data_IF_376825858843
#
_entry.id   IF_376825858843
#
_cell.length_a   1.000
_cell.length_b   1.000
_cell.length_c   1.000
_cell.angle_alpha   90.00
_cell.angle_beta   90.00
_cell.angle_gamma   90.00
#
_symmetry.space_group_name_H-M   'P 1'
#
loop_
_entity.id
_entity.type
_entity.pdbx_description
1 polymer ?
#
# COMPACT_ATOMS: atom_id res chain seq x y z
N UNK A 1 21.69 -63.26 -11.03
CA UNK A 1 22.65 -63.00 -11.98
C UNK A 1 23.51 -61.78 -11.94
N UNK A 2 24.48 -61.77 -11.76
CA UNK A 2 25.95 -60.42 -11.31
C UNK A 2 25.70 -59.73 -13.15
N UNK A 3 25.59 -58.47 -12.53
CA UNK A 3 26.69 -57.51 -13.92
C UNK A 3 26.63 -56.53 -12.71
N UNK A 4 27.66 -55.86 -12.06
CA UNK A 4 29.19 -55.06 -12.85
C UNK A 4 29.42 -53.59 -12.79
N UNK A 5 29.84 -53.05 -11.75
CA UNK A 5 30.00 -51.41 -11.55
C UNK A 5 31.31 -50.96 -12.45
N UNK A 6 30.77 -49.96 -12.96
CA UNK A 6 31.66 -49.22 -13.34
C UNK A 6 32.01 -47.59 -12.93
N UNK A 7 33.28 -47.65 -12.15
CA UNK A 7 33.61 -46.54 -11.58
C UNK A 7 34.59 -45.55 -12.51
N UNK A 8 33.89 -44.04 -12.79
CA UNK A 8 34.55 -43.28 -13.64
C UNK A 8 35.66 -42.51 -12.90
N UNK A 9 36.73 -42.18 -13.35
CA UNK A 9 37.78 -42.15 -12.40
C UNK A 9 38.38 -40.00 -12.41
N UNK A 10 38.22 -39.55 -11.31
CA UNK A 10 38.50 -37.92 -11.77
C UNK A 10 39.74 -37.95 -11.85
N UNK A 11 40.12 -37.61 -13.12
CA UNK A 11 41.53 -36.52 -13.24
C UNK A 11 42.07 -35.47 -12.81
N UNK A 12 42.91 -35.58 -12.08
CA UNK A 12 43.72 -34.47 -11.48
C UNK A 12 44.24 -33.31 -12.86
N UNK A 13 44.09 -32.06 -13.22
CA UNK A 13 45.18 -31.66 -14.00
C UNK A 13 45.67 -30.30 -13.41
N UNK A 14 47.03 -30.39 -13.26
CA UNK A 14 48.12 -29.31 -12.89
C UNK A 14 47.88 -28.10 -13.05
N UNK A 15 48.41 -27.35 -12.02
CA UNK A 15 48.78 -25.86 -12.66
C UNK A 15 49.50 -25.57 -13.50
N UNK A 16 49.82 -24.24 -13.89
CA UNK A 16 51.33 -24.05 -15.28
C UNK A 16 50.60 -22.37 -14.77
N UNK A 17 52.05 -21.97 -13.72
CA UNK A 17 52.07 -20.11 -14.00
C UNK A 17 52.49 -19.94 -15.45
N UNK A 18 51.65 -17.97 -15.35
CA UNK A 18 52.59 -17.71 -16.10
C UNK A 18 52.42 -16.24 -15.72
N UNK A 19 53.34 -15.68 -15.93
CA UNK A 19 53.95 -14.52 -15.22
C UNK A 19 53.62 -13.39 -16.12
N UNK A 20 53.16 -11.76 -15.48
CA UNK A 20 53.64 -10.26 -15.97
C UNK A 20 53.06 -9.80 -16.62
N UNK A 21 52.50 -8.49 -16.11
CA UNK A 21 52.12 -7.43 -17.26
C UNK A 21 51.11 -6.48 -16.07
N UNK A 22 52.00 -5.74 -15.20
CA UNK A 22 51.85 -4.36 -14.86
C UNK A 22 50.05 -3.57 -14.88
N UNK A 23 50.36 -2.88 -13.66
CA UNK A 23 49.80 -1.44 -13.99
C UNK A 23 48.20 -0.69 -13.67
N UNK A 24 48.09 -0.36 -12.41
CA UNK A 24 47.11 0.12 -11.75
C UNK A 24 46.65 0.57 -10.66
N UNK A 25 46.92 1.38 -9.62
CA UNK A 25 47.48 1.22 -8.08
C UNK A 25 46.22 2.90 -8.40
N UNK A 26 44.84 2.51 -8.56
CA UNK A 26 44.14 4.11 -7.92
C UNK A 26 44.40 3.59 -6.57
N UNK A 27 44.80 5.24 -5.74
CA UNK A 27 44.88 4.53 -4.50
C UNK A 27 43.49 5.68 -3.80
N UNK A 28 42.97 4.80 -3.15
CA UNK A 28 42.05 5.32 -2.35
C UNK A 28 42.02 6.47 -1.16
N UNK A 29 41.80 7.37 -1.31
CA UNK A 29 41.73 8.57 -0.44
C UNK A 29 40.99 8.48 0.95
N UNK A 30 41.72 8.32 1.96
CA UNK A 30 41.02 8.26 3.39
C UNK A 30 39.62 9.30 3.76
N UNK A 31 38.81 9.16 3.99
CA UNK A 31 37.99 9.86 4.66
C UNK A 31 38.27 10.18 6.13
N UNK A 32 38.87 11.58 6.14
CA UNK A 32 38.87 12.23 7.42
C UNK A 32 37.20 12.35 8.08
N UNK A 33 36.98 11.90 9.12
CA UNK A 33 36.05 12.59 10.10
C UNK A 33 36.24 13.36 10.75
N UNK A 34 35.41 14.38 10.98
CA UNK A 34 35.55 15.67 11.29
C UNK A 34 34.62 15.59 12.65
N UNK A 35 34.68 15.46 14.06
CA UNK A 35 34.23 14.99 15.03
C UNK A 35 33.57 16.33 15.25
N UNK A 36 32.34 16.63 14.83
CA UNK A 36 31.27 18.01 14.99
C UNK A 36 31.05 17.41 16.58
N UNK A 37 31.37 18.75 17.55
CA UNK A 37 31.16 18.76 19.24
C UNK A 37 29.96 19.13 19.09
N UNK A 38 29.10 18.13 20.03
CA UNK A 38 28.08 18.59 20.96
C UNK A 38 27.52 19.86 20.94
N UNK A 39 26.27 19.65 20.61
CA UNK A 39 25.44 21.51 20.70
C UNK A 39 24.37 20.99 21.24
N UNK A 40 23.63 21.30 22.64
CA UNK A 40 22.83 20.68 23.85
C UNK A 40 21.70 21.92 22.36
N UNK A 41 20.35 21.10 22.15
CA UNK A 41 19.51 21.64 21.81
C UNK A 41 18.47 21.56 23.28
N UNK A 42 18.28 23.12 23.06
CA UNK A 42 17.21 23.11 24.18
C UNK A 42 15.71 23.69 24.04
N UNK A 43 14.83 22.43 24.19
CA UNK A 43 13.39 23.10 23.76
C UNK A 43 12.86 23.95 24.53
N UNK A 44 12.17 24.63 24.04
CA UNK A 44 11.31 25.83 24.93
C UNK A 44 10.44 24.69 25.44
N UNK A 45 10.07 24.79 26.66
CA UNK A 45 8.92 24.14 27.37
C UNK A 45 7.87 25.51 27.50
N UNK A 46 7.11 25.52 27.06
CA UNK A 46 6.04 27.01 27.36
C UNK A 46 5.27 26.18 28.27
N UNK A 47 5.13 27.19 29.24
CA UNK A 47 4.26 27.05 30.63
C UNK A 47 3.09 27.91 30.54
N UNK A 48 2.03 27.29 31.01
CA UNK A 48 0.70 28.56 30.82
C UNK A 48 1.12 29.05 31.62
N UNK A 49 0.83 30.49 31.42
CA UNK A 49 0.47 31.36 33.00
C UNK A 49 -0.67 31.25 33.49
N UNK A 50 -0.81 31.08 35.05
CA UNK A 50 -1.61 31.15 35.88
C UNK A 50 -2.27 32.82 35.64
N UNK A 51 -3.26 32.89 35.40
CA UNK A 51 -4.53 34.48 35.98
C UNK A 51 -4.69 34.14 37.41
N UNK A 52 -4.44 34.91 38.15
CA UNK A 52 -4.65 35.17 39.42
C UNK A 52 -5.78 35.92 39.54
N UNK A 53 -6.82 35.03 40.53
CA UNK A 53 -8.34 35.33 41.22
C UNK A 53 -8.33 36.71 41.84
N UNK A 54 -9.23 37.36 41.33
CA UNK A 54 -9.63 39.01 41.87
C UNK A 54 -11.17 38.52 42.37
N UNK A 55 -12.16 38.86 43.33
CA UNK A 55 -13.66 38.18 43.52
C UNK A 55 -14.63 38.87 43.14
N UNK A 56 -15.28 38.18 43.23
CA UNK A 56 -16.57 38.46 44.01
C UNK A 56 -17.84 39.32 42.83
N UNK A 57 -19.02 39.34 42.80
CA UNK A 57 -19.88 39.86 42.16
C UNK A 57 -20.94 39.32 41.56
N UNK A 58 -22.47 38.75 42.62
CA UNK A 58 -23.41 37.95 42.29
C UNK A 58 -24.07 38.49 41.27
N UNK A 59 -24.86 37.89 40.52
CA UNK A 59 -26.13 37.97 40.15
C UNK A 59 -26.70 36.73 39.20
N UNK A 60 -27.76 36.34 39.50
CA UNK A 60 -28.43 34.99 39.00
C UNK A 60 -29.28 35.49 37.88
N UNK A 61 -29.45 34.91 36.77
CA UNK A 61 -30.36 34.08 36.44
C UNK A 61 -29.93 33.71 34.96
N UNK A 62 -30.73 32.59 34.49
CA UNK A 62 -31.13 31.56 33.40
C UNK A 62 -30.76 31.62 32.15
N UNK A 63 -29.49 31.16 31.45
CA UNK A 63 -30.14 30.41 30.43
C UNK A 63 -29.32 28.83 29.86
N UNK A 64 -30.07 28.10 30.23
CA UNK A 64 -29.99 26.74 29.67
C UNK A 64 -30.06 26.77 28.72
N UNK A 65 -29.22 27.03 27.68
CA UNK A 65 -29.04 26.22 26.43
C UNK A 65 -27.97 25.37 25.64
N UNK A 66 -27.81 24.33 26.23
CA UNK A 66 -27.11 23.70 25.42
C UNK A 66 -27.36 23.24 23.83
N UNK A 67 -26.30 24.08 23.23
CA UNK A 67 -26.38 24.43 21.73
C UNK A 67 -25.97 22.59 21.75
N UNK A 68 -26.30 22.04 20.75
CA UNK A 68 -25.33 21.01 20.46
C UNK A 68 -23.95 21.36 19.75
N UNK A 69 -23.10 20.18 20.18
CA UNK A 69 -21.96 20.67 19.52
C UNK A 69 -22.33 19.84 18.65
N UNK A 70 -22.11 20.71 17.33
CA UNK A 70 -22.26 20.07 16.02
C UNK A 70 -20.69 19.92 15.69
N UNK A 71 -20.65 18.74 15.93
CA UNK A 71 -19.14 18.24 15.52
C UNK A 71 -18.89 18.39 13.69
N UNK A 72 -18.05 19.76 13.82
CA UNK A 72 -17.57 19.62 12.57
C UNK A 72 -16.56 18.47 11.83
N UNK A 73 -17.97 17.98 10.81
CA UNK A 73 -17.29 17.05 10.15
C UNK A 73 -16.04 17.85 9.07
N UNK A 74 -14.97 17.52 9.64
CA UNK A 74 -14.11 18.72 8.84
C UNK A 74 -14.21 17.48 7.45
N UNK A 75 -14.84 18.65 6.77
CA UNK A 75 -15.06 18.60 5.35
C UNK A 75 -13.54 18.56 4.95
N UNK A 76 -12.85 17.09 4.50
CA UNK A 76 -11.54 16.82 3.80
C UNK A 76 -11.25 18.28 2.91
N UNK A 77 -10.70 19.29 3.09
CA UNK A 77 -10.70 20.25 1.63
C UNK A 77 -10.11 19.38 0.88
N UNK A 78 -10.73 19.26 -0.10
CA UNK A 78 -11.28 18.05 -1.65
C UNK A 78 -9.11 18.56 -1.72
N UNK A 79 -8.45 17.38 -2.12
CA UNK A 79 -7.24 17.22 -2.34
C UNK A 79 -7.11 18.22 -3.50
N UNK A 80 -6.24 19.27 -3.68
CA UNK A 80 -6.32 20.23 -5.18
C UNK A 80 -5.16 19.10 -5.81
N UNK A 81 -4.58 17.99 -5.50
CA UNK A 81 -3.52 17.65 -6.30
C UNK A 81 -3.47 15.92 -6.26
N UNK A 82 -3.74 15.24 -7.10
CA UNK A 82 -3.74 13.62 -6.50
C UNK A 82 -2.92 12.98 -7.81
N UNK A 83 -1.31 12.30 -7.13
CA UNK A 83 -0.52 12.09 -7.75
C UNK A 83 -1.08 10.19 -7.75
N UNK A 84 -0.82 9.47 -9.40
CA UNK A 84 -0.97 7.91 -9.33
C UNK A 84 -0.03 7.49 -9.98
N UNK A 85 -0.16 6.47 -10.03
CA UNK A 85 0.71 5.40 -10.59
C UNK A 85 -0.27 5.47 -11.85
N UNK A 86 0.71 6.11 -13.03
CA UNK A 86 0.33 5.96 -14.30
C UNK A 86 0.62 5.35 -15.38
N UNK A 87 0.32 5.58 -16.63
CA UNK A 87 -0.01 6.45 -17.43
C UNK A 87 -1.56 6.89 -17.25
N UNK A 88 -2.03 7.96 -17.62
CA UNK A 88 -3.54 8.17 -18.07
C UNK A 88 -4.23 6.67 -18.63
N UNK A 89 -5.06 6.51 -18.33
CA UNK A 89 -6.00 5.27 -18.97
C UNK A 89 -5.79 4.09 -18.32
N UNK A 90 -5.14 3.54 -17.14
CA UNK A 90 -5.06 2.72 -16.55
C UNK A 90 -6.01 2.57 -15.37
N UNK A 91 -5.57 0.90 -14.83
CA UNK A 91 -7.13 0.66 -14.10
C UNK A 91 -6.86 1.79 -12.32
N UNK A 92 -5.47 2.15 -12.36
CA UNK A 92 -5.47 3.02 -11.58
C UNK A 92 -6.14 4.44 -11.39
N UNK A 93 -5.80 5.13 -12.76
CA UNK A 93 -6.82 6.49 -13.03
C UNK A 93 -8.33 5.94 -12.79
N UNK A 94 -8.62 4.47 -13.33
CA UNK A 94 -10.05 3.78 -13.04
C UNK A 94 -10.36 4.29 -11.84
N UNK A 95 -9.69 3.20 -10.69
CA UNK A 95 -10.01 3.76 -9.27
C UNK A 95 -9.94 4.54 -8.59
N UNK A 96 -9.07 5.81 -8.95
CA UNK A 96 -9.67 7.69 -8.81
C UNK A 96 -10.51 8.04 -9.09
N UNK A 97 -10.77 7.84 -10.52
CA UNK A 97 -12.43 8.13 -11.08
C UNK A 97 -13.72 8.10 -10.37
N UNK A 98 -13.34 6.60 -9.56
CA UNK A 98 -14.58 5.62 -9.12
C UNK A 98 -14.54 6.60 -7.70
N UNK A 99 -13.95 7.96 -7.21
CA UNK A 99 -14.20 8.52 -6.01
C UNK A 99 -14.62 9.86 -6.52
N UNK A 100 -15.28 10.05 -5.67
CA UNK A 100 -16.13 11.12 -6.40
C UNK A 100 -15.33 13.03 -5.80
N UNK A 101 -14.64 12.95 -4.71
CA UNK A 101 -13.69 13.95 -4.43
C UNK A 101 -12.59 13.49 -4.91
N UNK A 102 -12.06 12.43 -5.33
CA UNK A 102 -10.48 12.46 -5.92
C UNK A 102 -10.94 12.88 -7.83
N UNK A 103 -12.03 12.62 -8.11
CA UNK A 103 -12.40 12.71 -9.49
C UNK A 103 -12.17 14.10 -9.79
N UNK A 104 -12.78 15.35 -9.37
CA UNK A 104 -12.51 16.19 -9.33
C UNK A 104 -11.22 17.65 -8.96
N UNK A 105 -10.12 16.46 -8.91
CA UNK A 105 -8.99 16.97 -8.13
C UNK A 105 -8.19 17.11 -9.96
N UNK A 106 -6.99 17.79 -9.51
CA UNK A 106 -6.04 17.91 -10.49
C UNK A 106 -5.07 16.78 -10.47
N UNK A 107 -4.93 15.83 -11.28
CA UNK A 107 -4.63 14.65 -12.07
C UNK A 107 -3.19 14.85 -12.12
N UNK A 108 -2.08 13.56 -11.40
CA UNK A 108 -0.74 13.88 -11.78
C UNK A 108 -0.07 12.72 -11.91
N UNK A 109 -0.08 11.65 -13.51
CA UNK A 109 0.68 10.42 -13.60
C UNK A 109 2.04 10.34 -13.65
N UNK A 110 2.75 9.46 -12.46
CA UNK A 110 3.42 9.42 -12.35
C UNK A 110 4.17 7.82 -12.98
N UNK A 111 5.18 7.79 -13.17
CA UNK A 111 5.60 6.50 -14.05
C UNK A 111 6.01 5.06 -13.15
N UNK A 112 6.63 5.45 -11.69
CA UNK A 112 6.59 4.40 -11.12
C UNK A 112 5.97 4.51 -9.76
N UNK A 113 5.67 3.73 -9.31
CA UNK A 113 5.11 4.07 -7.62
C UNK A 113 5.67 4.65 -6.71
N UNK A 114 6.97 4.28 -6.64
CA UNK A 114 7.85 5.42 -6.06
C UNK A 114 7.82 6.72 -6.14
N UNK A 115 8.06 7.27 -7.53
CA UNK A 115 7.84 8.43 -7.76
C UNK A 115 6.72 8.86 -7.21
N UNK A 116 5.55 7.99 -7.55
CA UNK A 116 3.93 8.70 -6.69
C UNK A 116 3.96 8.83 -5.23
N UNK A 117 5.03 8.07 -4.49
CA UNK A 117 5.26 8.12 -3.03
C UNK A 117 6.05 9.49 -3.02
N UNK A 118 7.31 9.58 -3.64
CA UNK A 118 8.04 10.89 -3.34
C UNK A 118 7.44 11.65 -3.47
N UNK A 119 6.50 12.18 -4.78
CA UNK A 119 5.97 13.39 -4.82
C UNK A 119 4.95 13.94 -3.61
N UNK A 120 4.38 12.64 -3.03
CA UNK A 120 3.67 12.92 -1.87
C UNK A 120 4.46 13.43 -0.73
N UNK A 121 5.21 12.97 -0.07
CA UNK A 121 6.31 13.62 0.63
C UNK A 121 7.12 14.73 0.56
N UNK A 122 7.60 14.60 -0.91
CA UNK A 122 7.52 16.53 -1.46
C UNK A 122 6.62 17.29 -1.62
N UNK A 123 5.18 17.21 -1.36
CA UNK A 123 4.37 18.18 -0.78
C UNK A 123 4.19 18.58 -2.58
N UNK A 124 4.49 17.43 -3.96
CA UNK A 124 4.64 18.03 -4.69
C UNK A 124 2.59 17.72 -5.39
N UNK A 125 2.12 16.56 -4.81
CA UNK A 125 0.80 16.43 -4.80
C UNK A 125 0.22 16.19 -3.19
N UNK A 126 -1.18 16.24 -2.90
CA UNK A 126 -1.43 16.04 -1.79
C UNK A 126 -2.41 14.59 -1.10
N UNK A 127 -2.77 13.95 -2.28
CA UNK A 127 -2.81 12.22 -1.82
C UNK A 127 -1.92 11.98 -3.60
N UNK A 128 -1.47 10.01 -2.74
CA UNK A 128 -1.06 8.95 -3.98
C UNK A 128 -2.00 8.41 -4.14
N UNK A 129 -2.38 7.93 -5.74
CA UNK A 129 -3.50 6.64 -5.60
C UNK A 129 -2.48 5.14 -6.11
N UNK A 130 -2.19 4.39 -5.68
CA UNK A 130 -1.56 3.01 -5.71
C UNK A 130 -1.69 1.69 -5.55
N UNK A 131 -1.57 0.80 -6.20
CA UNK A 131 -2.11 -0.30 -6.39
C UNK A 131 -1.98 -1.20 -4.95
N UNK A 132 -2.02 -1.85 -4.27
CA UNK A 132 -1.50 -2.44 -3.54
C UNK A 132 -1.68 -4.15 -3.24
N UNK A 133 -3.01 -4.53 -3.60
CA UNK A 133 -3.33 -6.34 -3.83
C UNK A 133 -4.18 -6.23 -5.10
N UNK A 134 -3.81 -7.62 -6.15
CA UNK A 134 -4.72 -7.95 -6.61
C UNK A 134 -5.22 -9.39 -6.47
N UNK A 135 -6.57 -9.86 -6.67
CA UNK A 135 -7.14 -10.78 -6.35
C UNK A 135 -6.96 -12.06 -7.12
N UNK A 136 -6.24 -12.10 -8.52
CA UNK A 136 -5.41 -13.56 -8.76
C UNK A 136 -4.16 -12.92 -8.46
N UNK A 137 -3.32 -12.17 -9.12
CA UNK A 137 -1.88 -11.90 -8.86
C UNK A 137 -1.05 -11.83 -7.35
N UNK A 138 -1.99 -11.43 -6.55
CA UNK A 138 -1.82 -11.34 -4.95
C UNK A 138 -1.34 -9.75 -4.61
N UNK A 139 -0.34 -9.77 -3.47
CA UNK A 139 0.45 -8.33 -2.93
C UNK A 139 0.86 -7.59 -4.08
N UNK A 140 0.85 -6.56 -4.32
CA UNK A 140 1.57 -5.32 -5.31
C UNK A 140 3.02 -4.98 -4.17
N UNK A 141 4.04 -6.43 -4.28
CA UNK A 141 5.32 -6.46 -3.18
C UNK A 141 5.90 -4.65 -3.07
N UNK A 142 6.16 -4.46 -4.60
CA UNK A 142 7.01 -2.73 -4.74
C UNK A 142 6.44 -2.25 -4.05
N UNK A 143 5.08 -1.63 -3.91
CA UNK A 143 4.42 -1.20 -3.02
C UNK A 143 4.22 -1.06 -1.64
N UNK A 144 4.25 -2.28 -1.29
CA UNK A 144 4.14 -3.38 -0.12
C UNK A 144 5.81 -2.81 0.40
N UNK A 145 6.69 -2.53 0.13
CA UNK A 145 8.47 -2.74 0.34
C UNK A 145 8.65 -1.12 0.36
N UNK A 146 8.25 -0.08 -0.73
CA UNK A 146 7.81 1.19 -0.35
C UNK A 146 7.80 1.60 0.52
N UNK A 147 6.17 1.60 0.93
CA UNK A 147 5.81 1.90 2.28
C UNK A 147 6.07 1.45 3.27
N UNK A 148 7.06 0.12 3.28
CA UNK A 148 7.44 -0.39 4.75
C UNK A 148 8.59 0.04 4.61
N UNK A 149 9.21 0.31 3.92
CA UNK A 149 11.14 0.70 4.25
C UNK A 149 11.64 1.71 3.61
N UNK A 150 10.95 2.33 3.13
CA UNK A 150 11.52 3.83 2.04
C UNK A 150 10.64 5.14 2.31
N UNK A 151 9.63 4.88 2.71
CA UNK A 151 8.45 6.58 2.46
C UNK A 151 7.99 6.26 4.01
N UNK A 152 7.87 7.91 4.61
CA UNK A 152 6.60 7.36 6.11
C UNK A 152 5.58 8.39 5.45
N UNK A 153 4.83 7.76 4.87
CA UNK A 153 3.67 7.79 4.48
C UNK A 153 2.39 7.13 5.05
N UNK A 154 1.48 7.56 4.90
CA UNK A 154 -0.19 6.79 5.80
C UNK A 154 -1.06 6.43 4.79
N UNK A 155 -1.70 5.30 5.22
CA UNK A 155 -2.85 5.02 4.33
C UNK A 155 -3.95 5.41 4.97
N UNK A 156 -4.55 6.37 4.25
CA UNK A 156 -6.40 7.52 4.46
C UNK A 156 -7.59 5.97 4.22
N UNK A 157 -7.19 5.61 2.98
CA UNK A 157 -8.14 4.49 2.67
C UNK A 157 -7.97 3.38 1.78
N UNK A 158 -8.75 2.76 1.39
CA UNK A 158 -8.73 1.86 0.04
C UNK A 158 -9.60 1.71 -0.36
N UNK A 159 -9.21 1.73 -2.27
CA UNK A 159 -10.45 1.65 -3.25
C UNK A 159 -10.13 0.19 -3.72
N UNK A 160 -11.79 -0.41 -4.08
CA UNK A 160 -11.19 -1.48 -4.68
C UNK A 160 -12.40 -1.42 -6.09
N UNK A 161 -11.68 -1.93 -7.02
CA UNK A 161 -12.31 -2.21 -8.34
C UNK A 161 -12.71 -2.93 -8.87
N UNK A 162 -13.63 -4.09 -9.79
CA UNK A 162 -12.93 -4.68 -10.59
C UNK A 162 -12.23 -4.27 -11.77
N UNK A 163 -11.85 -5.78 -12.36
CA UNK A 163 -10.68 -5.68 -13.19
C UNK A 163 -11.27 -6.06 -14.57
N UNK A 164 -12.11 -5.22 -15.55
CA UNK A 164 -12.48 -5.87 -16.50
C UNK A 164 -11.80 -5.54 -17.90
N UNK A 165 -11.74 -6.39 -18.57
CA UNK A 165 -10.34 -6.00 -19.82
C UNK A 165 -11.57 -5.88 -20.83
N UNK A 166 -11.10 -5.11 -21.51
CA UNK A 166 -11.86 -4.10 -22.99
C UNK A 166 -11.30 -4.83 -23.82
N UNK A 167 -11.45 -4.74 -25.30
CA UNK A 167 -10.57 -4.71 -26.28
C UNK A 167 -10.80 -3.29 -26.98
N UNK A 168 -10.22 -2.68 -27.24
CA UNK A 168 -10.20 -1.69 -27.63
C UNK A 168 -9.43 -1.36 -29.13
N UNK A 169 -10.22 -0.45 -29.95
CA UNK A 169 -9.45 -0.01 -31.56
C UNK A 169 -10.13 1.32 -31.57
N UNK A 170 -9.52 1.47 -33.07
CA UNK A 170 -10.10 2.55 -33.40
C UNK A 170 -11.01 2.76 -34.03
N UNK A 171 -12.11 4.22 -33.79
CA UNK A 171 -13.19 4.00 -34.65
C UNK A 171 -13.58 3.61 -35.64
N UNK A 172 -14.57 2.83 -36.01
CA UNK A 172 -15.00 2.22 -37.17
C UNK A 172 -14.03 0.46 -37.77
N UNK A 173 -13.02 0.42 -36.82
CA UNK A 173 -12.60 -1.30 -36.85
C UNK A 173 -13.63 -2.49 -36.30
N UNK A 174 -13.96 -3.53 -37.29
CA UNK A 174 -14.42 -4.19 -36.75
C UNK A 174 -13.73 -5.47 -35.99
N UNK A 175 -14.42 -6.08 -35.18
CA UNK A 175 -13.49 -7.48 -34.35
C UNK A 175 -12.69 -8.34 -35.62
N UNK A 176 -13.32 -8.13 -36.92
CA UNK A 176 -12.96 -9.64 -37.60
C UNK A 176 -11.69 -8.77 -38.52
N UNK A 177 -11.14 -7.48 -38.18
CA UNK A 177 -10.18 -7.24 -39.16
C UNK A 177 -9.15 -7.04 -38.25
N UNK A 178 -9.02 -7.02 -36.97
CA UNK A 178 -8.18 -7.16 -35.94
C UNK A 178 -7.13 -8.29 -36.33
N UNK A 179 -6.23 -7.70 -36.98
CA UNK A 179 -4.74 -8.92 -36.63
C UNK A 179 -3.30 -8.64 -35.98
N UNK A 180 -3.85 -7.66 -34.80
CA UNK A 180 -2.24 -7.34 -34.30
C UNK A 180 -3.23 -6.89 -33.05
N UNK A 181 -3.18 -7.39 -31.87
CA UNK A 181 -3.23 -6.97 -30.19
C UNK A 181 -2.31 -6.26 -29.52
N UNK A 182 -2.22 -5.30 -29.34
CA UNK A 182 -1.03 -4.84 -28.28
C UNK A 182 -1.44 -5.04 -26.70
N UNK A 183 -0.74 -5.57 -25.85
CA UNK A 183 -1.02 -6.07 -24.39
C UNK A 183 0.40 -6.46 -23.56
N UNK A 184 -0.15 -6.43 -22.84
CA UNK A 184 1.15 -6.98 -21.56
C UNK A 184 0.50 -8.21 -21.40
N UNK A 185 1.55 -9.23 -20.80
CA UNK A 185 1.60 -10.61 -20.39
C UNK A 185 0.49 -10.62 -19.64
N UNK A 186 0.16 -10.57 -18.55
CA UNK A 186 -0.73 -10.64 -17.63
C UNK A 186 -2.15 -10.54 -18.28
N UNK A 187 -2.28 -9.36 -19.02
CA UNK A 187 -3.81 -8.94 -19.10
C UNK A 187 -4.20 -10.08 -20.21
N UNK A 188 -2.78 -10.42 -21.30
CA UNK A 188 -3.06 -11.62 -22.83
C UNK A 188 -2.90 -12.77 -21.99
N UNK A 189 -2.77 -13.34 -20.57
CA UNK A 189 -3.20 -14.61 -20.15
C UNK A 189 -4.12 -14.37 -19.56
N UNK A 190 -4.76 -13.00 -18.95
CA UNK A 190 -6.00 -13.34 -18.03
C UNK A 190 -7.54 -13.25 -19.53
N UNK A 191 -7.04 -13.06 -20.44
CA UNK A 191 -7.88 -12.58 -21.38
C UNK A 191 -7.93 -13.75 -22.65
N UNK A 192 -7.25 -15.16 -22.34
CA UNK A 192 -6.71 -16.00 -23.23
C UNK A 192 -7.71 -16.98 -23.85
N UNK A 193 -8.64 -17.37 -23.68
CA UNK A 193 -10.02 -18.32 -23.90
C UNK A 193 -10.12 -17.38 -25.14
N UNK A 194 -11.14 -16.22 -25.00
CA UNK A 194 -11.41 -15.18 -25.73
C UNK A 194 -10.57 -15.13 -27.15
N UNK A 195 -9.13 -14.59 -26.77
CA UNK A 195 -8.40 -13.95 -27.98
C UNK A 195 -8.46 -15.28 -28.65
N UNK A 196 -8.19 -16.66 -27.90
CA UNK A 196 -7.88 -18.30 -28.82
C UNK A 196 -9.14 -18.08 -29.96
N UNK A 197 -10.28 -17.96 -29.30
CA UNK A 197 -11.52 -18.20 -29.86
C UNK A 197 -11.88 -17.34 -30.82
N UNK A 198 -11.92 -16.26 -30.32
CA UNK A 198 -12.57 -14.97 -31.61
C UNK A 198 -11.18 -14.40 -32.57
N UNK A 199 -10.23 -14.04 -32.14
CA UNK A 199 -8.88 -13.42 -32.90
C UNK A 199 -7.86 -15.02 -32.92
N UNK A 200 -7.94 -15.89 -33.13
CA UNK A 200 -6.83 -17.00 -33.18
C UNK A 200 -5.59 -16.89 -33.77
N UNK A 201 -5.93 -15.86 -35.10
CA UNK A 201 -4.59 -15.43 -36.37
C UNK A 201 -3.81 -14.19 -35.68
N UNK A 202 -4.51 -13.60 -34.84
CA UNK A 202 -4.04 -12.24 -34.60
C UNK A 202 -2.44 -12.00 -33.51
N UNK A 203 -1.63 -11.32 -34.32
CA UNK A 203 -0.25 -11.42 -33.39
C UNK A 203 -0.12 -10.58 -32.41
N UNK A 204 0.43 -11.09 -31.07
CA UNK A 204 -0.14 -10.32 -30.01
C UNK A 204 1.30 -9.63 -29.26
N UNK A 205 1.42 -8.55 -29.61
CA UNK A 205 2.61 -7.52 -29.64
C UNK A 205 2.58 -6.68 -27.92
N UNK A 206 3.91 -6.64 -27.46
CA UNK A 206 4.35 -6.14 -25.90
C UNK A 206 3.77 -5.20 -26.07
N UNK A 207 3.24 -4.40 -24.55
CA UNK A 207 3.17 -2.90 -24.28
C UNK A 207 3.70 -2.64 -23.02
N UNK A 208 4.44 -1.77 -22.89
CA UNK A 208 4.63 -1.28 -21.61
C UNK A 208 3.34 -1.52 -20.09
N UNK A 209 2.28 -1.08 -20.53
CA UNK A 209 1.42 -1.14 -19.56
C UNK A 209 -0.21 -1.31 -20.75
N UNK A 210 -1.54 -1.65 -19.77
CA UNK A 210 -2.58 -1.62 -20.89
C UNK A 210 -3.26 -0.16 -21.35
N UNK A 211 -2.59 0.55 -20.98
CA UNK A 211 -3.15 2.08 -21.22
C UNK A 211 -1.64 2.32 -22.22
N UNK A 212 -0.47 1.72 -22.36
CA UNK A 212 0.81 2.21 -23.70
C UNK A 212 -0.05 1.20 -24.52
N UNK A 213 -0.54 0.08 -24.70
CA UNK A 213 -1.15 -0.55 -25.36
C UNK A 213 -2.52 0.10 -26.43
N UNK A 214 -3.30 0.91 -25.31
CA UNK A 214 -4.25 1.94 -26.13
C UNK A 214 -3.69 3.20 -26.69
N UNK A 215 -2.78 3.53 -25.93
CA UNK A 215 -2.01 4.64 -26.78
C UNK A 215 -0.92 4.44 -28.30
N UNK A 216 -0.53 3.15 -28.25
CA UNK A 216 0.04 2.66 -29.20
C UNK A 216 -1.04 2.62 -30.45
N UNK A 217 -2.30 1.82 -29.85
CA UNK A 217 -3.21 1.36 -31.01
C UNK A 217 -3.90 3.13 -31.20
N UNK A 218 -3.94 3.74 -30.58
CA UNK A 218 -4.54 5.39 -30.92
C UNK A 218 -3.50 6.15 -31.92
N UNK A 219 -2.13 5.65 -31.80
CA UNK A 219 -1.31 6.51 -32.45
C UNK A 219 -0.95 5.81 -33.58
N UNK A 220 -0.86 4.68 -34.02
CA UNK A 220 -0.91 3.49 -34.85
C UNK A 220 -1.72 4.03 -36.32
N UNK A 221 -0.67 3.93 -37.59
CA UNK A 221 -1.65 4.34 -38.95
C UNK A 221 -2.55 3.17 -39.64
N UNK A 222 -2.42 1.78 -38.71
CA UNK A 222 -2.83 0.60 -38.41
C UNK A 222 -3.99 -0.05 -38.14
N UNK A 223 -5.03 0.18 -39.35
CA UNK A 223 -6.57 -0.33 -38.80
C UNK A 223 -7.40 -1.20 -38.74
N UNK A 224 -6.05 -2.44 -38.65
CA UNK A 224 -6.03 -3.87 -37.54
C UNK A 224 -5.53 -3.97 -36.48
N UNK A 225 -5.23 -3.09 -35.64
CA UNK A 225 -4.80 -3.11 -34.81
C UNK A 225 -5.64 -2.90 -33.44
N UNK A 226 -6.00 -4.24 -32.64
CA UNK A 226 -6.34 -3.53 -31.04
C UNK A 226 -5.49 -3.55 -30.13
N UNK A 227 -6.06 -3.35 -28.41
CA UNK A 227 -5.46 -2.99 -27.56
C UNK A 227 -6.64 -4.15 -25.93
N UNK A 228 -5.63 -4.40 -25.75
CA UNK A 228 -6.21 -5.09 -24.19
C UNK A 228 -6.19 -3.69 -23.10
N UNK A 229 -7.00 -3.12 -22.31
CA UNK A 229 -6.92 -2.34 -21.33
C UNK A 229 -8.64 -2.14 -20.95
N UNK A 230 -8.37 -1.36 -19.60
CA UNK A 230 -9.81 -0.91 -19.26
C UNK A 230 -10.46 0.30 -19.90
N UNK A 231 -11.90 -0.23 -19.82
CA UNK A 231 -12.63 1.22 -20.59
C UNK A 231 -11.91 2.20 -20.55
N UNK A 232 -11.62 2.68 -19.65
CA UNK A 232 -11.45 4.20 -19.43
C UNK A 232 -10.13 4.68 -20.16
N UNK A 233 -9.57 3.48 -21.10
CA UNK A 233 -8.51 4.17 -21.71
C UNK A 233 -8.80 4.35 -23.15
N UNK A 234 -10.03 3.97 -23.69
CA UNK A 234 -11.23 4.08 -24.73
C UNK A 234 -11.16 5.37 -25.05
N UNK A 235 -11.87 5.96 -23.36
CA UNK A 235 -12.28 7.25 -23.50
C UNK A 235 -10.93 8.56 -23.46
N UNK A 236 -9.59 8.05 -22.26
CA UNK A 236 -8.44 8.94 -22.99
C UNK A 236 -7.92 8.91 -24.37
N UNK A 237 -8.02 7.88 -24.97
CA UNK A 237 -6.88 7.67 -26.30
C UNK A 237 -8.24 7.69 -27.33
N UNK A 238 -9.69 8.02 -27.31
CA UNK A 238 -10.29 7.84 -28.45
C UNK A 238 -10.54 6.85 -29.56
N UNK A 239 -10.70 5.97 -28.25
CA UNK A 239 -11.03 4.42 -29.13
C UNK A 239 -12.50 3.85 -28.63
N UNK A 240 -12.91 3.26 -30.18
CA UNK A 240 -14.24 2.09 -29.55
C UNK A 240 -13.60 0.74 -28.88
N UNK A 241 -14.81 0.54 -27.83
CA UNK A 241 -14.88 -0.70 -27.14
C UNK A 241 -15.39 -1.78 -27.83
N UNK A 242 -14.30 -2.62 -29.02
CA UNK A 242 -15.12 -4.38 -29.67
C UNK A 242 -16.11 -4.93 -29.12
N UNK A 243 -14.79 -5.33 -27.31
CA UNK A 243 -15.77 -6.27 -26.46
C UNK A 243 -15.08 -5.67 -25.39
N UNK A 244 -16.39 -6.08 -24.38
CA UNK A 244 -16.24 -5.80 -22.75
C UNK A 244 -16.11 -7.41 -22.29
N UNK A 245 -15.53 -7.11 -20.47
CA UNK A 245 -15.22 -7.74 -20.08
C UNK A 245 -14.84 -9.00 -21.01
N UNK A 246 -13.69 -9.22 -21.40
CA UNK A 246 -13.23 -10.40 -21.72
C UNK A 246 -12.06 -11.35 -21.17
N UNK A 247 -12.50 -11.09 -19.80
CA UNK A 247 -11.24 -12.00 -18.79
C UNK A 247 -12.15 -13.48 -18.92
N UNK A 248 -10.96 -14.25 -18.68
CA UNK A 248 -10.94 -16.03 -18.62
C UNK A 248 -11.89 -16.14 -16.99
N UNK A 249 -11.29 -15.07 -16.24
CA UNK A 249 -12.32 -15.41 -15.18
C UNK A 249 -12.87 -14.08 -14.37
N UNK A 250 -13.80 -14.28 -13.63
CA UNK A 250 -14.74 -13.23 -13.25
C UNK A 250 -14.07 -13.35 -11.75
N UNK A 251 -14.87 -11.64 -10.93
CA UNK A 251 -14.52 -11.47 -9.63
C UNK A 251 -12.97 -11.02 -9.92
N UNK A 252 -12.01 -10.94 -10.54
CA UNK A 252 -10.71 -9.92 -10.74
C UNK A 252 -10.90 -8.40 -10.24
N UNK A 253 -10.33 -8.93 -8.56
CA UNK A 253 -10.36 -7.03 -8.08
C UNK A 253 -9.09 -6.89 -8.15
N UNK A 254 -8.70 -5.39 -7.80
CA UNK A 254 -7.31 -4.89 -7.55
C UNK A 254 -8.02 -3.93 -6.05
N UNK A 255 -7.31 -3.89 -5.16
CA UNK A 255 -7.22 -3.12 -4.23
C UNK A 255 -5.88 -1.89 -4.43
N UNK A 256 -6.77 -0.98 -4.29
CA UNK A 256 -5.83 0.44 -4.45
C UNK A 256 -5.97 1.18 -2.81
N UNK A 257 -4.67 1.67 -2.59
CA UNK A 257 -4.77 2.46 -0.96
C UNK A 257 -4.94 4.16 -1.32
N UNK A 258 -5.16 4.82 -1.08
CA UNK A 258 -4.69 6.43 -1.05
C UNK A 258 -4.32 6.77 0.28
N UNK A 259 -2.70 7.37 -0.11
CA UNK A 259 -1.67 7.54 0.81
C UNK A 259 -1.55 9.16 1.10
N UNK A 260 -1.10 9.60 2.51
CA UNK A 260 -0.90 10.95 2.22
C UNK A 260 0.04 11.05 3.40
N UNK A 261 1.09 12.28 3.90
CA UNK A 261 2.10 12.75 4.45
C UNK A 261 1.60 12.72 6.10
N UNK A 262 0.07 12.93 6.27
CA UNK A 262 -0.33 12.95 7.51
C UNK A 262 -1.75 12.65 7.67
N UNK A 263 -2.76 12.31 8.98
CA UNK A 263 -3.68 12.14 9.11
C UNK A 263 -3.71 10.45 9.25
N UNK A 264 -4.73 10.70 10.33
CA UNK A 264 -5.38 9.45 10.56
C UNK A 264 -7.09 9.22 10.16
N UNK A 265 -7.66 8.50 9.68
CA UNK A 265 -9.25 8.73 9.83
C UNK A 265 -10.03 8.76 10.94
N UNK A 266 -10.94 9.39 11.39
CA UNK A 266 -11.85 8.55 12.34
C UNK A 266 -12.16 7.32 11.93
N UNK A 267 -12.70 6.51 13.12
CA UNK A 267 -13.05 4.91 13.43
C UNK A 267 -14.23 5.09 12.51
N UNK A 268 -14.60 3.84 11.62
CA UNK A 268 -15.93 3.68 11.21
C UNK A 268 -16.93 2.66 11.19
N UNK A 269 -15.99 2.06 12.34
CA UNK A 269 -16.27 0.80 12.91
C UNK A 269 -16.16 -0.73 11.89
N UNK A 270 -15.57 -0.23 10.39
CA UNK A 270 -15.50 -1.16 9.69
C UNK A 270 -13.74 -0.52 9.05
N UNK A 271 -13.07 -0.74 9.86
CA UNK A 271 -11.91 -0.20 9.67
C UNK A 271 -10.43 -1.16 9.56
N UNK A 272 -9.47 -1.15 8.76
CA UNK A 272 -8.16 -1.74 8.69
C UNK A 272 -7.11 -0.90 9.57
N UNK A 273 -6.17 -1.60 9.92
CA UNK A 273 -4.75 -1.31 10.28
C UNK A 273 -3.90 -1.67 9.38
N UNK A 274 -2.90 -1.18 8.96
CA UNK A 274 -1.86 -1.98 8.56
C UNK A 274 -0.34 -1.52 9.21
N UNK A 275 0.33 -2.60 9.36
CA UNK A 275 1.45 -2.39 10.57
C UNK A 275 2.82 -3.18 9.69
N UNK A 276 3.75 -2.58 10.16
CA UNK A 276 5.56 -3.64 10.15
C UNK A 276 5.60 -4.14 10.94
N UNK A 277 5.79 -5.38 11.40
CA UNK A 277 6.38 -5.86 12.40
C UNK A 277 8.07 -6.32 12.21
N UNK A 278 8.65 -5.67 13.19
CA UNK A 278 10.12 -6.26 12.71
C UNK A 278 10.58 -7.13 14.19
N UNK A 279 10.85 -8.26 13.38
CA UNK A 279 11.36 -9.20 14.47
C UNK A 279 12.52 -8.86 15.63
N UNK A 280 12.69 -9.38 16.50
CA UNK A 280 13.78 -8.92 17.59
C UNK A 280 14.67 -9.98 17.55
N UNK A 281 14.12 -11.25 16.48
CA UNK A 281 15.21 -12.43 16.73
C UNK A 281 14.57 -13.25 15.55
N UNK A 282 15.19 -13.86 14.92
CA UNK A 282 14.66 -14.99 13.91
C UNK A 282 15.16 -16.53 14.40
N UNK A 283 13.94 -16.61 15.52
CA UNK A 283 14.19 -17.54 16.48
C UNK A 283 12.59 -18.39 16.25
N UNK A 284 13.00 -19.82 16.55
CA UNK A 284 11.22 -20.78 16.26
C UNK A 284 10.20 -20.82 17.19
N UNK A 285 9.40 -19.54 16.07
CA UNK A 285 7.88 -19.46 16.96
C UNK A 285 7.78 -17.89 17.52
N UNK A 286 9.34 -16.62 16.60
CA UNK A 286 8.74 -15.41 16.40
C UNK A 286 7.59 -15.45 15.92
N UNK A 287 7.17 -15.61 14.63
CA UNK A 287 5.88 -15.30 14.11
C UNK A 287 4.17 -15.62 15.14
N UNK A 288 4.91 -16.78 15.45
CA UNK A 288 3.58 -17.39 16.59
C UNK A 288 3.26 -16.30 17.63
N UNK A 289 4.48 -15.89 18.58
CA UNK A 289 4.31 -15.17 19.11
C UNK A 289 3.81 -13.74 18.69
N UNK A 290 4.02 -12.88 17.61
CA UNK A 290 3.32 -12.21 17.03
C UNK A 290 1.98 -12.15 16.97
N UNK A 291 1.58 -13.60 15.83
CA UNK A 291 -0.12 -14.00 16.00
C UNK A 291 -0.66 -14.05 17.02
N UNK A 292 0.08 -14.29 18.18
CA UNK A 292 -0.53 -14.76 19.68
C UNK A 292 -1.08 -13.06 20.04
N UNK A 293 -0.56 -12.21 19.83
CA UNK A 293 -1.01 -10.83 20.31
C UNK A 293 -2.42 -10.50 19.98
N UNK A 294 -2.70 -10.57 18.42
CA UNK A 294 -3.98 -10.68 17.58
C UNK A 294 -4.79 -11.45 18.45
N UNK A 295 -4.58 -12.95 18.36
CA UNK A 295 -5.52 -13.66 18.79
C UNK A 295 -5.94 -14.01 19.81
N UNK A 296 -4.95 -13.27 21.06
CA UNK A 296 -5.64 -12.90 22.31
C UNK A 296 -6.56 -12.16 22.45
N UNK A 297 -6.57 -10.94 21.54
CA UNK A 297 -8.03 -9.89 21.72
C UNK A 297 -8.78 -10.19 21.02
N UNK A 298 -8.62 -10.92 19.74
CA UNK A 298 -9.72 -11.85 18.59
C UNK A 298 -9.17 -10.99 17.87
N UNK A 299 -8.62 -10.04 17.71
CA UNK A 299 -8.14 -9.57 16.44
C UNK A 299 -7.94 -9.62 15.01
N UNK A 300 -9.04 -10.00 13.91
CA UNK A 300 -8.69 -10.99 12.68
C UNK A 300 -7.37 -10.15 11.74
N UNK A 301 -6.72 -10.63 10.87
CA UNK A 301 -5.99 -10.39 10.11
C UNK A 301 -6.57 -10.68 8.53
N UNK A 302 -6.54 -9.82 7.90
CA UNK A 302 -7.44 -9.94 6.31
C UNK A 302 -5.81 -10.38 6.17
N UNK A 303 -4.79 -9.92 6.14
CA UNK A 303 -3.66 -10.31 5.35
C UNK A 303 -2.23 -10.38 6.42
N UNK A 304 -1.39 -11.53 6.07
CA UNK A 304 -0.05 -11.18 6.32
C UNK A 304 0.89 -11.64 4.96
N UNK A 305 1.79 -10.42 5.03
CA UNK A 305 3.06 -10.79 4.39
C UNK A 305 4.33 -10.83 4.78
N UNK A 306 5.14 -11.77 4.71
CA UNK A 306 7.03 -12.06 5.24
C UNK A 306 7.75 -11.08 4.37
N UNK A 307 8.71 -10.22 4.72
CA UNK A 307 9.35 -9.32 3.74
C UNK A 307 10.83 -9.43 4.22
N UNK A 308 11.78 -10.18 3.47
CA UNK A 308 13.30 -9.93 4.10
C UNK A 308 13.37 -7.98 4.68
N UNK A 309 14.35 -7.88 5.31
CA UNK A 309 14.35 -6.53 5.70
C UNK A 309 15.38 -6.05 4.83
N UNK A 310 15.61 -4.82 4.54
CA UNK A 310 16.66 -4.52 3.14
C UNK A 310 17.87 -4.20 3.99
N UNK A 311 18.27 -4.55 5.49
CA UNK A 311 19.38 -3.56 6.28
C UNK A 311 20.16 -4.82 6.68
N UNK A 312 19.82 -5.96 6.78
CA UNK A 312 20.59 -7.43 7.38
C UNK A 312 20.91 -8.63 6.73
N UNK A 313 20.90 -8.17 5.63
CA UNK A 313 21.25 -9.86 4.64
C UNK A 313 19.45 -11.19 4.89
N UNK A 314 20.65 -11.95 4.45
CA UNK A 314 19.11 -12.71 4.30
C UNK A 314 19.48 -13.47 5.41
N UNK A 315 17.87 -13.74 5.88
CA UNK A 315 17.88 -14.49 7.46
C UNK A 315 16.91 -12.92 8.04
N UNK A 316 17.03 -11.98 7.88
CA UNK A 316 16.48 -10.86 8.88
C UNK A 316 14.57 -11.01 8.18
N UNK A 317 13.71 -10.42 9.01
CA UNK A 317 12.66 -10.28 8.59
C UNK A 317 11.66 -9.91 9.51
N UNK A 318 10.38 -9.07 8.79
CA UNK A 318 9.31 -8.04 9.46
C UNK A 318 8.22 -8.91 8.60
N UNK A 319 7.46 -8.59 9.13
CA UNK A 319 5.89 -8.86 8.81
C UNK A 319 5.00 -7.89 8.54
N UNK A 320 4.30 -8.01 7.27
CA UNK A 320 3.35 -6.91 6.97
C UNK A 320 2.00 -7.19 7.48
N UNK A 321 1.04 -6.69 8.12
CA UNK A 321 -0.26 -7.49 8.75
C UNK A 321 -1.01 -6.02 8.43
N UNK A 322 -2.26 -7.00 7.97
CA UNK A 322 -3.28 -5.80 7.70
C UNK A 322 -4.65 -6.24 9.10
N UNK A 323 -4.48 -5.62 9.91
CA UNK A 323 -5.48 -6.13 11.06
C UNK A 323 -6.68 -5.65 10.83
N UNK A 324 -8.06 -6.09 11.52
CA UNK A 324 -9.34 -5.29 11.06
C UNK A 324 -9.79 -5.09 12.42
N UNK A 325 -9.41 -3.73 12.23
CA UNK A 325 -9.79 -2.70 13.91
C UNK A 325 -9.21 -1.80 13.40
N UNK A 326 -9.34 -0.96 14.17
CA UNK A 326 -8.83 0.65 14.57
C UNK A 326 -7.75 0.94 15.41
N UNK A 327 -6.63 1.98 14.83
CA UNK A 327 -6.39 2.25 16.20
C UNK A 327 -6.74 2.86 17.24
N UNK A 328 -7.61 3.40 17.29
CA UNK A 328 -8.58 3.87 18.38
C UNK A 328 -9.29 3.03 18.90
N UNK A 329 -9.30 1.65 18.69
CA UNK A 329 -9.54 0.57 19.77
C UNK A 329 -8.73 0.31 20.64
N UNK A 330 -9.60 0.15 21.92
CA UNK A 330 -8.78 -0.39 23.33
C UNK A 330 -7.56 -1.28 22.80
N UNK A 331 -8.58 -2.53 21.91
CA UNK A 331 -7.71 -3.73 21.97
C UNK A 331 -6.61 -3.58 20.92
N UNK A 332 -6.77 -2.79 20.11
CA UNK A 332 -5.74 -2.85 18.98
C UNK A 332 -4.78 -2.08 19.16
N UNK A 333 -5.00 -1.23 20.33
CA UNK A 333 -3.57 -0.06 21.00
C UNK A 333 -2.68 -0.81 21.86
N UNK A 334 -3.59 -1.83 22.85
CA UNK A 334 -3.25 -2.67 23.57
C UNK A 334 -2.20 -3.73 23.08
N UNK A 335 -2.65 -4.36 21.77
CA UNK A 335 -1.74 -5.52 20.59
C UNK A 335 -0.95 -4.41 20.29
N UNK A 336 -0.61 -3.19 20.12
CA UNK A 336 0.64 -2.74 19.33
C UNK A 336 1.38 -2.57 20.56
N UNK A 337 0.75 -1.57 21.55
CA UNK A 337 1.78 -1.40 23.31
C UNK A 337 2.19 -2.88 23.22
N UNK A 338 1.84 -4.58 23.55
CA UNK A 338 2.42 -5.31 23.62
C UNK A 338 3.78 -6.00 22.58
N UNK A 339 2.83 -5.52 20.49
CA UNK A 339 4.04 -5.89 19.86
C UNK A 339 5.41 -4.76 19.92
N UNK A 340 5.40 -3.74 20.50
CA UNK A 340 6.51 -2.62 20.65
C UNK A 340 7.54 -3.14 21.65
N UNK A 341 6.66 -3.34 22.48
CA UNK A 341 7.38 -3.91 23.75
C UNK A 341 8.17 -5.04 23.30
N UNK A 342 7.54 -6.09 22.89
CA UNK A 342 8.10 -7.23 23.06
C UNK A 342 9.56 -7.58 21.27
N UNK A 343 8.96 -6.85 20.40
CA UNK A 343 9.45 -7.18 19.03
C UNK A 343 10.78 -6.04 18.97
N UNK A 344 11.07 -6.14 17.70
CA UNK A 344 12.05 -5.39 17.00
C UNK A 344 12.01 -3.67 16.92
N UNK A 345 10.62 -3.96 16.67
CA UNK A 345 9.81 -2.32 16.32
C UNK A 345 9.07 -2.37 15.93
N UNK A 346 8.02 -1.67 15.70
CA UNK A 346 6.82 -1.72 14.58
C UNK A 346 6.47 -0.17 13.93
N UNK A 347 6.29 -0.37 13.01
CA UNK A 347 6.11 0.93 11.73
C UNK A 347 4.32 0.64 11.70
N UNK A 348 3.50 2.35 12.00
CA UNK A 348 2.42 2.10 11.63
C UNK A 348 2.27 2.72 10.28
N UNK A 349 1.54 1.63 9.42
CA UNK A 349 1.48 2.55 8.00
C UNK A 349 -0.16 3.11 7.85
N UNK A 350 -0.94 3.18 8.72
CA UNK A 350 -2.22 3.72 8.81
C UNK A 350 -3.17 2.84 9.79
N UNK A 351 -4.34 3.47 9.76
CA UNK A 351 -5.23 2.66 10.40
C UNK A 351 -6.96 3.90 9.56
N UNK A 352 -7.83 3.03 8.84
CA UNK A 352 -8.83 3.60 7.80
C UNK A 352 -9.75 2.80 7.29
N UNK A 353 -10.93 3.37 7.13
CA UNK A 353 -12.23 2.44 6.49
C UNK A 353 -11.93 1.69 5.43
N UNK A 354 -12.33 0.46 5.19
CA UNK A 354 -12.52 -0.92 4.91
C UNK A 354 -13.28 -0.39 3.86
N UNK A 355 -12.55 -1.18 2.62
CA UNK A 355 -13.88 -1.01 1.47
C UNK A 355 -14.95 -1.86 1.09
N UNK A 356 -14.97 -2.92 1.61
CA UNK A 356 -15.76 -3.80 2.15
C UNK A 356 -16.76 -3.59 3.36
N UNK A 357 -17.97 -3.84 3.13
CA UNK A 357 -19.10 -3.23 3.73
C UNK A 357 -19.36 -4.36 5.18
N UNK A 358 -18.31 -5.06 6.01
CA UNK A 358 -18.39 -6.28 6.80
C UNK A 358 -18.28 -5.58 7.98
N UNK A 359 -19.16 -4.94 8.60
CA UNK A 359 -19.31 -4.46 10.18
C UNK A 359 -19.60 -5.62 11.13
N UNK A 360 -18.43 -5.79 11.34
CA UNK A 360 -18.67 -7.04 12.81
C UNK A 360 -19.33 -6.27 14.10
N UNK A 361 -20.01 -6.62 14.35
CA UNK A 361 -21.36 -6.32 15.33
C UNK A 361 -20.46 -6.66 16.68
N UNK A 362 -19.55 -8.04 17.13
CA UNK A 362 -18.47 -8.50 17.63
C UNK A 362 -17.75 -7.63 17.89
N UNK A 363 -17.47 -6.63 17.58
CA UNK A 363 -16.52 -5.95 17.82
C UNK A 363 -16.89 -4.84 18.82
N UNK A 364 -18.10 -3.90 18.64
CA UNK A 364 -18.47 -3.01 19.49
C UNK A 364 -18.77 -4.04 21.23
N UNK A 365 -19.19 -4.84 21.26
CA UNK A 365 -19.08 -5.75 22.29
C UNK A 365 -18.28 -5.94 23.25
N UNK A 366 -16.81 -5.82 22.39
CA UNK A 366 -15.65 -6.86 23.00
C UNK A 366 -15.17 -5.38 23.37
N UNK A 367 -14.96 -4.53 22.96
CA UNK A 367 -13.99 -2.68 23.12
C UNK A 367 -15.32 -2.31 24.55
N UNK A 368 -16.44 -2.81 24.43
CA UNK A 368 -17.35 -1.84 25.38
C UNK A 368 -16.77 -2.50 26.99
N UNK A 369 -16.67 -3.80 26.84
CA UNK A 369 -15.89 -4.76 28.23
C UNK A 369 -14.30 -3.93 28.35
N UNK A 370 -14.22 -3.92 27.30
CA UNK A 370 -12.64 -3.53 27.56
C UNK A 370 -12.30 -2.24 28.43
N UNK A 371 -13.21 -1.45 27.85
CA UNK A 371 -13.19 0.10 28.46
C UNK A 371 -13.63 0.06 29.57
N UNK A 372 -14.43 -0.47 29.97
CA UNK A 372 -14.79 -0.94 31.61
C UNK A 372 -13.56 -0.97 32.04
N UNK A 373 -12.76 -2.46 32.10
CA UNK A 373 -11.41 -2.57 32.90
C UNK A 373 -10.30 -1.75 32.64
N UNK A 374 -10.18 -0.98 31.28
CA UNK A 374 -9.25 0.11 31.63
C UNK A 374 -9.86 1.38 32.86
N UNK A 375 -11.05 1.41 32.72
CA UNK A 375 -11.70 3.02 33.86
C UNK A 375 -11.29 1.80 35.32
N UNK A 376 -11.73 0.69 35.59
CA UNK A 376 -11.36 0.15 36.70
C UNK A 376 -9.93 -0.20 36.98
N UNK A 377 -9.19 -0.50 36.03
CA UNK A 377 -7.28 -0.55 36.38
C UNK A 377 -6.89 1.35 36.39
N UNK A 378 -7.68 2.22 35.94
CA UNK A 378 -7.31 3.50 36.08
C UNK A 378 -7.99 3.94 37.75
N UNK A 379 -9.06 3.33 38.19
CA UNK A 379 -9.90 4.04 39.31
C UNK A 379 -8.89 3.59 40.58
N UNK A 380 -7.50 2.12 40.02
CA UNK A 380 -7.50 1.63 40.72
C UNK A 380 -6.15 2.51 41.23
N UNK A 381 -5.27 2.47 39.70
CA UNK A 381 -4.20 3.61 39.87
C UNK A 381 -4.29 5.16 40.56
N UNK A 382 -5.23 5.44 40.63
CA UNK A 382 -5.37 6.58 41.43
C UNK A 382 -5.81 6.88 42.40
N UNK A 383 -6.16 5.33 42.88
CA UNK A 383 -5.89 5.63 44.89
C UNK A 383 -4.45 4.70 45.40
N UNK A 384 -3.35 4.69 44.27
CA UNK A 384 -1.97 4.47 44.71
C UNK A 384 -1.39 6.05 45.04
N UNK A 385 -1.91 5.89 46.75
CA UNK A 385 -0.85 7.36 47.55
C UNK A 385 0.45 7.29 47.39
N UNK A 386 0.57 8.39 47.24
CA UNK A 386 2.38 8.36 46.90
C UNK A 386 2.93 8.92 48.01
#
# INVERSE_FOLDING_TARGET
MMVDGGAIDVGERQASQLDDGSVGRHRSRPYVVEECSEAEFVHPVIVPRRRRNGPCGQNEAQCSTTAPVVLAVMATSAATRVGFFGPFGTFTQQALLSQSDLAEAEHLAYRTVPDVLDAVERGEVDVGVVPIENSIEGMVNFTQDALAFDHELLIQREIVIDIEHCLLAKPGVELADVTEIFSIPVATAQCHHYLREQLPDAEIRAAYSTADAARLVSESDASNAAALGPRVAADVYGLDVLAADIADHDGNQTRFVVVATEGVPAPTGNDKTALVIYQRADEPGSLVSILQEFTARRINLSNLTSRPTKAGGLGDYCFIVYAEAHVADELLADTMRALHAKQGGVKFLGSYPAADDQADATREHADGRWREADDWVRDIQRSVRS
#
